data_IF_466350538462
#
_entry.id   IF_466350538462
#
_cell.length_a   1.000
_cell.length_b   1.000
_cell.length_c   1.000
_cell.angle_alpha   90.00
_cell.angle_beta   90.00
_cell.angle_gamma   90.00
#
_symmetry.space_group_name_H-M   'P 1'
#
loop_
_entity.id
_entity.type
_entity.pdbx_description
1 polymer ?
#
# COMPACT_ATOMS: atom_id res chain seq x y z
N UNK A 1 2.09 -0.22 19.41
CA UNK A 1 0.23 -0.75 19.78
C UNK A 1 -0.26 -1.99 19.17
N UNK A 2 -1.83 -2.26 19.19
CA UNK A 2 -2.04 -3.01 18.16
C UNK A 2 -2.78 -2.71 16.81
N UNK A 3 -2.76 -2.70 15.89
CA UNK A 3 -2.80 -2.14 14.74
C UNK A 3 -3.22 -3.21 13.84
N UNK A 4 -4.67 -3.12 12.81
CA UNK A 4 -4.72 -4.08 12.25
C UNK A 4 -3.96 -4.88 10.94
N UNK A 5 -2.88 -3.98 10.69
CA UNK A 5 -2.00 -4.01 9.42
C UNK A 5 -0.79 -4.85 9.53
N UNK A 6 -0.43 -5.82 10.78
CA UNK A 6 0.50 -6.48 10.92
C UNK A 6 1.02 -7.29 9.87
N UNK A 7 -0.24 -8.08 9.38
CA UNK A 7 0.53 -8.51 7.75
C UNK A 7 1.65 -8.22 7.08
N UNK A 8 1.23 -6.83 7.05
CA UNK A 8 2.22 -6.00 6.06
C UNK A 8 3.59 -5.41 6.65
N UNK A 9 3.34 -5.35 7.63
CA UNK A 9 5.01 -5.18 8.61
C UNK A 9 5.87 -5.69 8.12
N UNK A 10 6.36 -7.09 7.47
CA UNK A 10 7.49 -7.57 7.01
C UNK A 10 7.62 -7.46 5.56
N UNK A 11 6.54 -6.85 4.76
CA UNK A 11 6.70 -6.56 3.26
C UNK A 11 7.49 -5.54 2.91
N UNK A 12 8.02 -5.54 1.48
CA UNK A 12 8.94 -4.13 1.33
C UNK A 12 8.15 -3.16 0.96
N UNK A 13 6.62 -3.25 0.87
CA UNK A 13 6.06 -2.64 0.58
C UNK A 13 5.58 -1.42 1.88
N UNK A 14 5.86 -1.67 2.57
CA UNK A 14 5.84 -1.33 3.97
C UNK A 14 6.91 -0.82 4.39
N UNK A 15 8.19 -1.23 4.05
CA UNK A 15 9.08 -0.22 4.62
C UNK A 15 9.19 1.08 3.53
N UNK A 16 9.36 0.98 2.07
CA UNK A 16 9.01 2.04 1.42
C UNK A 16 8.21 2.67 1.59
N UNK A 17 7.06 2.63 1.81
CA UNK A 17 5.70 3.09 1.76
C UNK A 17 6.33 4.50 3.61
N UNK A 18 6.31 3.20 4.83
CA UNK A 18 6.93 4.10 5.88
C UNK A 18 7.89 5.04 5.98
N UNK A 19 8.75 4.55 5.02
CA UNK A 19 10.02 5.57 4.67
C UNK A 19 9.59 7.05 3.82
N UNK A 20 8.58 7.33 3.28
CA UNK A 20 8.05 7.94 2.18
C UNK A 20 7.28 9.04 3.35
N UNK A 21 6.26 8.29 3.96
CA UNK A 21 5.22 8.55 5.02
C UNK A 21 6.68 9.73 5.91
N UNK A 22 7.39 9.09 6.58
CA UNK A 22 7.94 9.62 7.54
C UNK A 22 8.65 11.45 6.94
N UNK A 23 9.32 10.95 5.37
CA UNK A 23 10.06 11.87 4.72
C UNK A 23 9.17 13.25 4.69
N UNK A 24 7.62 12.82 4.23
CA UNK A 24 7.15 13.94 4.10
C UNK A 24 6.37 14.75 5.50
N UNK A 25 6.17 13.93 6.94
CA UNK A 25 5.73 13.94 7.86
C UNK A 25 6.82 15.20 8.44
N UNK A 26 8.02 14.74 8.34
CA UNK A 26 9.65 15.79 8.88
C UNK A 26 10.01 16.39 7.90
N UNK A 27 9.78 16.79 6.40
CA UNK A 27 9.40 18.19 5.45
C UNK A 27 8.20 18.83 6.00
N UNK A 28 7.14 18.35 6.88
CA UNK A 28 5.97 19.35 6.98
C UNK A 28 5.12 19.48 5.89
N UNK A 29 5.01 18.52 5.05
CA UNK A 29 4.47 18.34 3.36
C UNK A 29 3.09 17.54 4.22
N UNK A 30 2.95 16.73 5.06
CA UNK A 30 1.83 16.07 6.11
C UNK A 30 1.89 16.37 7.28
N UNK A 31 0.62 16.20 7.43
CA UNK A 31 0.87 16.26 9.52
C UNK A 31 -0.45 15.14 9.05
N UNK A 32 -0.35 14.02 10.04
CA UNK A 32 -1.01 12.77 10.22
C UNK A 32 -1.94 13.03 11.80
N UNK A 33 -2.95 12.73 11.28
CA UNK A 33 -3.91 12.72 12.96
C UNK A 33 -4.53 11.85 12.97
N UNK A 34 -3.72 10.37 12.76
CA UNK A 34 -3.74 9.25 13.62
C UNK A 34 -1.98 8.41 13.59
N UNK A 35 -1.98 7.51 14.17
CA UNK A 35 -0.80 6.65 14.20
C UNK A 35 -0.19 6.52 12.92
N UNK A 36 1.05 6.37 12.81
CA UNK A 36 1.76 6.08 11.05
C UNK A 36 1.59 5.03 10.58
N UNK A 37 1.24 3.67 11.52
CA UNK A 37 1.15 2.28 11.24
C UNK A 37 -0.35 2.13 10.53
N UNK A 38 -1.16 3.30 11.04
CA UNK A 38 -2.61 3.26 10.21
C UNK A 38 -2.29 3.34 8.87
N UNK A 39 -1.76 4.34 8.81
CA UNK A 39 -1.72 5.58 7.14
C UNK A 39 -0.77 4.44 6.39
N UNK A 40 0.43 3.70 7.29
CA UNK A 40 1.13 2.86 6.14
C UNK A 40 0.12 1.64 5.93
N UNK A 41 -0.18 0.84 6.68
CA UNK A 41 -1.26 -0.10 6.59
C UNK A 41 -1.93 -0.30 5.94
N UNK A 42 -2.73 1.13 5.69
CA UNK A 42 -3.96 1.46 4.88
C UNK A 42 -3.33 1.43 3.11
N UNK A 43 -2.29 2.28 2.77
CA UNK A 43 -1.65 2.30 1.59
C UNK A 43 -1.04 1.32 1.43
N UNK A 44 -0.63 0.37 2.17
CA UNK A 44 -0.11 -1.26 1.67
C UNK A 44 -1.19 -2.19 1.69
N UNK A 45 -2.15 -2.33 1.68
CA UNK A 45 -3.48 -2.84 1.69
C UNK A 45 -4.40 -2.63 0.73
N UNK A 46 -4.11 -1.03 0.29
CA UNK A 46 -4.51 -0.61 -1.36
C UNK A 46 -3.64 -0.74 -2.39
N UNK A 47 -2.51 -1.02 -1.89
CA UNK A 47 -1.87 -1.46 -3.26
C UNK A 47 -1.66 -3.07 -3.88
N UNK A 48 -2.16 -4.04 -2.41
CA UNK A 48 -1.64 -5.06 -2.84
C UNK A 48 -2.91 -5.62 -3.75
N UNK A 49 -4.59 -4.32 -3.12
CA UNK A 49 -5.56 -4.93 -4.08
C UNK A 49 -5.54 -4.03 -5.64
N UNK A 50 -4.32 -3.18 -5.48
CA UNK A 50 -3.71 -2.81 -7.20
C UNK A 50 -3.49 -4.38 -8.05
N UNK A 51 -2.24 -4.81 -7.30
CA UNK A 51 -1.51 -5.60 -7.68
C UNK A 51 -2.67 -6.80 -8.43
N UNK A 52 -3.60 -7.21 -7.10
CA UNK A 52 -4.75 -8.30 -7.93
C UNK A 52 -5.87 -8.39 -9.01
N UNK A 53 -5.51 -6.97 -9.08
CA UNK A 53 -6.44 -6.80 -10.23
C UNK A 53 -5.58 -6.98 -11.69
N UNK A 54 -4.15 -6.71 -12.01
CA UNK A 54 -3.24 -7.26 -12.79
C UNK A 54 -3.44 -8.42 -13.38
N UNK A 55 -4.07 -9.70 -12.83
CA UNK A 55 -4.43 -11.07 -13.43
C UNK A 55 -5.94 -10.71 -13.89
N UNK A 56 -6.64 -10.23 -13.95
CA UNK A 56 -7.67 -10.50 -14.49
C UNK A 56 -7.70 -9.37 -15.63
N UNK A 57 -6.13 -8.83 -16.39
CA UNK A 57 -6.60 -8.59 -17.92
C UNK A 57 -5.69 -9.17 -18.96
N UNK A 58 -5.44 -10.82 -18.84
CA UNK A 58 -5.62 -11.74 -19.54
C UNK A 58 -6.66 -12.89 -19.68
N UNK A 59 -8.18 -12.14 -20.08
CA UNK A 59 -8.63 -13.07 -21.16
C UNK A 59 -9.60 -12.40 -21.61
N UNK A 60 -9.33 -11.97 -23.06
CA UNK A 60 -10.12 -11.75 -24.09
C UNK A 60 -9.56 -11.34 -25.40
N UNK A 61 -9.04 -11.94 -26.11
CA UNK A 61 -9.00 -11.57 -27.61
C UNK A 61 -8.08 -12.98 -28.02
N UNK A 62 -8.99 -13.66 -27.54
CA UNK A 62 -8.80 -15.09 -28.81
C UNK A 62 -9.95 -15.27 -29.46
N UNK A 63 -10.18 -14.75 -30.78
CA UNK A 63 -11.67 -15.04 -31.54
C UNK A 63 -11.42 -13.60 -32.28
N UNK A 64 -11.29 -13.80 -34.01
CA UNK A 64 -11.51 -14.76 -34.82
C UNK A 64 -10.53 -14.57 -35.81
N UNK A 65 -10.42 -15.71 -36.59
CA UNK A 65 -10.32 -15.41 -38.23
C UNK A 65 -9.48 -15.22 -39.19
#
# INVERSE_FOLDING_TARGET
MEHPYKEYENTPIWSIVGQAITELVENNDIELQTPIEYVIGYICKKAELANINIEEQQCSKNDNK
#
